data_IF_411468790583
#
_entry.id   IF_411468790583
#
_cell.length_a   1.000
_cell.length_b   1.000
_cell.length_c   1.000
_cell.angle_alpha   90.00
_cell.angle_beta   90.00
_cell.angle_gamma   90.00
#
_symmetry.space_group_name_H-M   'P 1'
#
loop_
_entity.id
_entity.type
_entity.pdbx_description
1 polymer ?
#
# COMPACT_ATOMS: atom_id res chain seq x y z
N UNK A 1 -8.75 -3.13 -7.10
CA UNK A 1 -10.03 -2.66 -6.90
C UNK A 1 -9.62 -2.95 -5.10
N UNK A 2 -8.56 -2.44 -4.56
CA UNK A 2 -8.43 -2.54 -3.04
C UNK A 2 -7.41 -1.21 -2.41
N UNK A 3 -6.63 -0.82 -3.83
CA UNK A 3 -5.32 0.38 -3.58
C UNK A 3 -5.81 1.51 -3.73
N UNK A 4 -6.62 1.79 -4.47
CA UNK A 4 -6.85 3.02 -4.81
C UNK A 4 -7.16 4.60 -4.12
N UNK A 5 -7.74 4.26 -2.74
CA UNK A 5 -7.79 4.86 -1.69
C UNK A 5 -6.48 4.96 -1.03
N UNK A 6 -5.30 3.99 -1.16
CA UNK A 6 -4.49 3.86 -0.43
C UNK A 6 -3.90 4.79 -1.37
N UNK A 7 -3.73 5.13 -2.11
CA UNK A 7 -2.61 6.45 -3.06
C UNK A 7 -3.80 7.53 -2.93
N UNK A 8 -4.98 7.41 -3.89
CA UNK A 8 -5.44 8.96 -3.46
C UNK A 8 -5.73 9.83 -2.26
N UNK A 9 -5.87 9.17 -1.25
CA UNK A 9 -6.30 9.61 0.33
C UNK A 9 -4.92 9.30 0.90
N UNK A 10 -4.32 9.23 0.89
CA UNK A 10 -2.80 8.36 1.86
C UNK A 10 -3.25 7.98 2.81
N UNK A 11 -4.43 6.98 3.05
CA UNK A 11 -4.72 5.91 3.55
C UNK A 11 -5.52 6.73 4.65
N UNK A 12 -5.75 7.76 4.42
CA UNK A 12 -6.84 8.20 5.46
C UNK A 12 -8.02 7.87 5.85
N UNK A 13 -9.01 7.61 4.58
CA UNK A 13 -9.61 7.24 4.34
C UNK A 13 -10.57 6.24 5.04
N UNK A 14 -9.55 5.58 5.26
CA UNK A 14 -9.86 3.98 5.99
C UNK A 14 -9.19 3.35 7.35
N UNK A 15 -8.26 4.06 7.43
CA UNK A 15 -7.20 3.51 8.32
C UNK A 15 -7.09 4.38 9.68
N UNK A 16 -7.23 3.67 10.77
CA UNK A 16 -7.12 4.66 12.14
C UNK A 16 -6.30 5.85 12.56
N UNK A 17 -6.63 6.74 12.22
CA UNK A 17 -5.52 8.26 12.79
C UNK A 17 -4.25 7.99 13.35
N UNK A 18 -3.70 7.10 14.09
CA UNK A 18 -3.00 6.86 14.59
C UNK A 18 -1.79 5.99 13.95
N UNK A 19 -2.24 5.16 12.89
CA UNK A 19 -1.63 4.90 11.99
C UNK A 19 -1.06 5.92 10.79
N UNK A 20 -2.35 6.64 10.53
CA UNK A 20 -2.16 8.18 9.19
C UNK A 20 -1.00 9.12 9.92
N UNK A 21 -1.39 8.95 11.35
CA UNK A 21 0.03 10.35 11.26
C UNK A 21 1.48 10.19 11.41
N UNK A 22 1.43 9.00 11.72
CA UNK A 22 2.98 8.15 11.29
C UNK A 22 3.42 7.61 9.43
N UNK A 23 1.92 7.55 8.95
CA UNK A 23 2.19 7.62 7.55
C UNK A 23 2.81 9.04 6.85
N UNK A 24 1.86 10.29 7.83
CA UNK A 24 2.43 11.49 7.23
C UNK A 24 3.43 11.86 8.05
N UNK A 25 4.01 11.61 8.54
CA UNK A 25 5.53 11.75 8.97
C UNK A 25 6.75 11.51 8.57
N UNK A 26 6.15 10.06 8.10
CA UNK A 26 7.22 9.73 6.88
C UNK A 26 7.23 10.22 5.77
N UNK A 27 5.30 10.25 4.73
CA UNK A 27 5.31 11.34 3.80
C UNK A 27 6.21 12.32 3.84
N UNK A 28 6.13 13.19 4.90
CA UNK A 28 6.89 14.48 4.59
C UNK A 28 8.48 14.62 5.17
N UNK A 29 8.90 13.66 5.55
CA UNK A 29 9.89 13.31 5.17
C UNK A 29 10.95 12.64 4.43
N UNK A 30 10.22 11.26 3.82
CA UNK A 30 10.88 11.05 2.70
C UNK A 30 10.42 11.04 1.63
N UNK A 31 8.88 11.40 1.59
CA UNK A 31 8.39 11.74 0.11
C UNK A 31 7.70 10.57 -0.06
N UNK A 32 6.77 10.62 -1.33
CA UNK A 32 5.02 9.54 -1.62
C UNK A 32 5.91 8.54 -2.18
N UNK A 33 7.06 8.03 -1.91
CA UNK A 33 7.78 6.66 -2.67
C UNK A 33 7.14 5.56 -1.10
N UNK A 34 7.07 6.70 0.19
CA UNK A 34 6.74 5.70 1.71
C UNK A 34 5.12 4.88 1.25
N UNK A 35 4.54 5.58 0.35
CA UNK A 35 3.02 5.09 0.10
C UNK A 35 3.24 3.76 -0.50
N UNK A 36 4.24 3.35 -1.55
CA UNK A 36 4.36 1.82 -1.37
C UNK A 36 4.84 1.01 -1.08
N UNK A 37 6.11 1.60 0.38
CA UNK A 37 6.59 0.51 1.39
C UNK A 37 5.22 0.13 2.43
N UNK A 38 4.14 1.21 2.68
CA UNK A 38 3.19 1.11 3.68
C UNK A 38 2.22 -0.03 2.55
N UNK A 39 1.99 0.14 1.52
CA UNK A 39 1.44 -0.78 0.80
C UNK A 39 1.89 -2.19 0.86
N UNK A 40 2.99 -2.67 0.72
CA UNK A 40 3.83 -3.71 0.28
C UNK A 40 3.86 -4.21 2.10
N UNK A 41 3.60 -3.56 2.93
CA UNK A 41 4.09 -4.20 4.31
C UNK A 41 2.61 -4.47 4.82
N UNK A 42 1.37 -4.46 4.35
CA UNK A 42 0.38 -4.55 4.60
C UNK A 42 0.00 -5.37 4.01
N UNK A 43 0.29 -5.69 2.51
CA UNK A 43 0.58 -7.19 1.66
C UNK A 43 0.84 -8.20 2.64
N UNK A 44 2.40 -7.59 3.02
CA UNK A 44 3.25 -8.79 3.56
C UNK A 44 2.81 -9.32 4.44
N UNK A 45 2.23 -8.51 5.82
CA UNK A 45 1.57 -8.57 6.76
C UNK A 45 0.35 -9.56 6.91
N UNK A 46 -0.36 -9.26 5.92
CA UNK A 46 -1.52 -10.09 5.38
C UNK A 46 -1.52 -11.15 4.21
N UNK A 47 -0.27 -11.51 4.06
CA UNK A 47 -0.45 -12.51 3.40
C UNK A 47 -0.92 -14.00 3.10
N UNK A 48 -1.08 -14.58 4.38
CA UNK A 48 -1.83 -16.01 4.62
C UNK A 48 -3.12 -15.78 4.49
N UNK A 49 -3.65 -14.43 5.04
CA UNK A 49 -5.18 -14.46 5.82
C UNK A 49 -5.46 -14.08 3.91
N UNK A 50 -4.83 -13.48 2.83
CA UNK A 50 -5.29 -13.05 1.74
C UNK A 50 -5.12 -14.42 0.41
N UNK A 51 -3.77 -15.04 0.61
CA UNK A 51 -4.20 -16.45 0.29
C UNK A 51 -5.00 -17.35 0.68
N UNK A 52 -5.79 -17.32 1.31
CA UNK A 52 -7.01 -18.77 1.86
C UNK A 52 -8.24 -17.56 1.60
N UNK A 53 -8.67 -16.38 0.90
CA UNK A 53 -9.33 -16.04 0.60
C UNK A 53 -9.73 -16.44 -0.78
N UNK A 54 -11.14 -16.45 -1.01
CA UNK A 54 -11.53 -16.33 -2.25
C UNK A 54 -11.65 -14.72 -2.50
N UNK A 55 -12.02 -14.60 -4.11
CA UNK A 55 -12.09 -12.92 -4.50
C UNK A 55 -12.86 -12.03 -3.27
N UNK A 56 -14.25 -12.35 -3.33
CA UNK A 56 -15.20 -11.65 -1.97
C UNK A 56 -14.38 -11.59 -1.11
N UNK A 57 -13.84 -12.57 0.13
CA UNK A 57 -13.14 -12.84 1.24
C UNK A 57 -12.07 -11.69 1.14
N UNK A 58 -11.02 -11.54 -0.23
CA UNK A 58 -9.97 -10.42 0.32
C UNK A 58 -10.28 -9.22 -0.08
N UNK A 59 -11.69 -9.16 -0.57
CA UNK A 59 -12.10 -7.64 -0.81
C UNK A 59 -12.75 -7.23 0.73
N UNK A 60 -13.42 -7.72 1.53
CA UNK A 60 -14.40 -7.90 2.67
C UNK A 60 -12.87 -7.64 3.78
N UNK A 61 -11.97 -8.69 3.40
CA UNK A 61 -10.75 -8.33 4.31
C UNK A 61 -9.98 -6.69 4.09
N UNK A 62 -10.12 -6.36 2.93
CA UNK A 62 -9.44 -4.87 2.69
C UNK A 62 -10.47 -4.04 3.52
N UNK A 63 -11.37 -4.05 2.95
CA UNK A 63 -12.57 -3.55 3.32
C UNK A 63 -12.95 -2.70 5.14
N UNK A 64 -12.90 -4.32 5.56
CA UNK A 64 -13.52 -4.44 7.20
C UNK A 64 -12.21 -4.84 8.30
N UNK A 65 -11.52 -6.18 7.91
CA UNK A 65 -10.44 -6.63 8.56
C UNK A 65 -9.02 -5.48 8.65
N UNK A 66 -8.27 -5.11 7.74
CA UNK A 66 -6.66 -5.00 7.65
C UNK A 66 -7.30 -3.42 8.16
N UNK A 67 -8.00 -2.71 8.11
CA UNK A 67 -8.04 -1.31 8.99
C UNK A 67 -8.27 -1.36 10.23
N UNK A 68 -8.86 -2.75 10.57
CA UNK A 68 -9.18 -2.72 12.37
C UNK A 68 -7.97 -3.26 13.24
N UNK A 69 -7.00 -4.13 12.17
CA UNK A 69 -5.86 -4.52 13.09
C UNK A 69 -5.04 -3.61 13.48
N UNK A 70 -4.88 -2.03 12.69
CA UNK A 70 -4.33 -1.07 13.17
C UNK A 70 -4.92 -0.09 14.10
N UNK A 71 -5.63 -0.29 14.73
CA UNK A 71 -6.57 0.48 15.99
C UNK A 71 -5.42 0.70 16.72
N UNK A 72 -4.47 -0.28 17.22
CA UNK A 72 -3.73 -0.05 18.56
C UNK A 72 -2.55 0.75 18.18
N UNK A 73 -1.95 1.62 18.81
CA UNK A 73 -0.94 2.30 18.41
C UNK A 73 0.15 0.99 18.20
N UNK A 74 0.31 0.05 18.78
CA UNK A 74 2.00 -0.58 18.74
C UNK A 74 1.74 -1.40 17.64
N UNK A 75 0.79 -2.13 16.82
CA UNK A 75 0.60 -2.54 15.78
C UNK A 75 1.04 -1.41 14.57
N UNK A 76 0.23 -0.50 14.86
CA UNK A 76 0.31 0.78 13.89
C UNK A 76 2.41 1.09 13.57
N UNK A 77 3.01 1.25 15.01
CA UNK A 77 4.00 1.20 15.32
C UNK A 77 4.90 -0.19 14.54
N UNK A 78 4.38 -1.06 14.59
CA UNK A 78 5.14 -2.16 14.01
C UNK A 78 4.93 -2.45 12.36
N UNK A 79 3.80 -1.97 12.46
CA UNK A 79 3.37 -1.94 10.44
C UNK A 79 4.45 -0.72 9.95
N UNK A 80 5.21 0.21 10.38
CA UNK A 80 6.07 1.43 10.08
C UNK A 80 7.53 0.95 10.07
N UNK A 81 7.55 0.50 11.23
CA UNK A 81 9.10 -0.72 11.50
C UNK A 81 9.16 -1.41 10.35
N UNK A 82 8.61 -2.27 9.87
CA UNK A 82 8.03 -3.78 8.58
C UNK A 82 8.22 -2.33 7.37
N UNK A 83 7.32 -1.19 7.34
CA UNK A 83 7.65 -0.60 5.38
C UNK A 83 9.19 -0.17 5.85
N UNK A 84 9.56 0.76 6.47
CA UNK A 84 10.95 1.58 6.32
C UNK A 84 11.73 -0.05 6.60
N UNK A 85 11.13 -1.11 6.68
CA UNK A 85 12.72 -2.21 6.09
C UNK A 85 12.36 -2.51 4.54
N UNK A 86 11.68 -2.71 4.31
CA UNK A 86 10.93 -2.94 2.85
C UNK A 86 11.79 -2.37 1.80
N UNK A 87 12.75 -2.60 0.84
CA UNK A 87 13.72 -2.03 -0.22
C UNK A 87 12.61 -2.13 -1.05
N UNK A 88 12.30 -1.04 -1.58
CA UNK A 88 11.82 -0.36 -2.60
C UNK A 88 12.71 0.84 -3.38
N UNK A 89 13.84 0.21 -4.18
CA UNK A 89 14.80 0.88 -5.29
C UNK A 89 13.85 2.22 -5.94
N UNK A 90 14.33 2.97 -5.71
CA UNK A 90 13.75 4.49 -6.96
C UNK A 90 14.09 4.06 -8.54
N UNK A 91 15.26 3.30 -8.59
CA UNK A 91 15.53 3.03 -9.80
C UNK A 91 14.43 1.74 -10.49
N UNK A 92 14.18 0.48 -9.57
CA UNK A 92 12.79 -0.06 -10.16
C UNK A 92 11.30 0.02 -10.13
N UNK A 93 11.15 1.43 -9.46
CA UNK A 93 10.55 1.92 -9.75
C UNK A 93 10.20 2.51 -11.33
N UNK A 94 11.24 3.49 -11.63
CA UNK A 94 11.14 4.29 -12.54
C UNK A 94 11.59 3.07 -13.58
N UNK A 95 11.89 1.83 -13.69
CA UNK A 95 11.78 0.99 -14.52
C UNK A 95 10.25 0.35 -14.67
N UNK A 96 9.93 0.17 -13.96
CA UNK A 96 8.28 -0.28 -13.66
C UNK A 96 7.37 0.95 -14.76
N UNK A 97 7.74 1.65 -14.09
CA UNK A 97 7.09 3.23 -14.91
C UNK A 97 7.23 3.49 -16.39
N UNK A 98 8.46 2.86 -16.98
CA UNK A 98 8.48 2.88 -18.15
C UNK A 98 8.13 1.78 -18.76
N UNK A 99 8.01 0.24 -18.42
CA UNK A 99 7.33 -0.49 -19.01
C UNK A 99 6.13 -0.48 -19.12
N UNK A 100 5.47 0.10 -18.03
CA UNK A 100 4.28 0.97 -18.35
C UNK A 100 3.86 1.56 -19.14
N UNK A 101 4.52 2.61 -19.60
CA UNK A 101 3.97 3.27 -20.14
C UNK A 101 4.32 2.80 -21.99
N UNK A 102 5.41 2.50 -21.97
CA UNK A 102 5.47 1.88 -23.31
C UNK A 102 4.14 0.73 -24.08
N UNK A 103 3.99 -0.12 -22.74
CA UNK A 103 2.88 -0.95 -22.72
C UNK A 103 1.50 -0.24 -22.99
N UNK A 104 1.08 0.94 -22.21
CA UNK A 104 -0.16 1.96 -22.71
C UNK A 104 -0.25 2.38 -24.09
N UNK A 105 1.13 2.99 -24.87
CA UNK A 105 1.31 3.08 -26.11
C UNK A 105 1.02 2.23 -27.19
N UNK A 106 1.82 0.96 -26.94
CA UNK A 106 1.19 -0.10 -27.49
C UNK A 106 0.16 -0.84 -27.67
N UNK A 107 -0.93 -0.14 -26.73
CA UNK A 107 -2.42 -0.87 -26.51
C UNK A 107 -3.03 0.21 -27.50
N UNK A 108 -2.90 1.25 -27.52
CA UNK A 108 -3.27 2.61 -27.99
C UNK A 108 -3.06 2.64 -29.52
N UNK A 109 -1.77 2.03 -29.69
CA UNK A 109 -1.97 1.87 -31.88
C UNK A 109 -2.18 0.54 -31.75
N UNK A 110 -3.09 -0.21 -31.43
CA UNK A 110 -3.97 -1.50 -32.03
C UNK A 110 -5.00 -0.85 -32.22
N UNK A 111 -5.68 -0.22 -31.27
CA UNK A 111 -7.23 0.05 -31.17
C UNK A 111 -7.08 1.11 -32.63
#
# INVERSE_FOLDING_TARGET
MYASQWFLTLFTAKFPLCMVFHIIDLLLCEGLNIIFHVALALLKTSKEDLLQADFEGALKFFRVQLPKRYRAEENARRLMEQACNIKVPIKKLKKYEKEYQTMRESQLQQE
#
